data_IF_024323142800
#
_entry.id   IF_024323142800
#
_cell.length_a   1.000
_cell.length_b   1.000
_cell.length_c   1.000
_cell.angle_alpha   90.00
_cell.angle_beta   90.00
_cell.angle_gamma   90.00
#
_symmetry.space_group_name_H-M   'P 1'
#
loop_
_entity.id
_entity.type
_entity.pdbx_description
1 polymer ?
#
# COMPACT_ATOMS: atom_id res chain seq x y z
N UNK A 1 37.92 -19.90 42.17
CA UNK A 1 37.24 -18.20 42.03
C UNK A 1 35.87 -18.08 41.17
N UNK A 2 35.11 -19.07 40.59
CA UNK A 2 34.22 -19.04 39.54
C UNK A 2 32.42 -19.04 39.71
N UNK A 3 32.26 -19.30 41.10
CA UNK A 3 31.02 -18.99 41.71
C UNK A 3 30.46 -17.79 41.72
N UNK A 4 31.19 -16.70 41.75
CA UNK A 4 30.84 -15.34 41.94
C UNK A 4 30.16 -14.58 40.90
N UNK A 5 31.33 -15.08 39.34
CA UNK A 5 30.43 -14.52 38.61
C UNK A 5 29.46 -15.12 37.93
N UNK A 6 29.19 -16.12 38.47
CA UNK A 6 27.50 -16.56 37.49
C UNK A 6 26.25 -16.15 38.37
N UNK A 7 26.50 -15.39 39.51
CA UNK A 7 25.58 -15.19 40.69
C UNK A 7 25.27 -13.93 40.42
N UNK A 8 26.66 -12.73 39.30
CA UNK A 8 26.51 -11.59 39.38
C UNK A 8 26.09 -11.50 37.67
N UNK A 9 25.82 -12.29 37.25
CA UNK A 9 25.40 -12.06 35.82
C UNK A 9 23.91 -12.97 35.69
N UNK A 10 23.75 -13.69 36.80
CA UNK A 10 22.09 -14.24 36.62
C UNK A 10 21.30 -13.12 37.23
N UNK A 11 22.11 -11.98 38.26
CA UNK A 11 21.27 -10.99 38.82
C UNK A 11 21.02 -9.63 37.87
N UNK A 12 21.94 -9.50 37.36
CA UNK A 12 21.75 -8.68 36.13
C UNK A 12 20.89 -8.63 34.76
N UNK A 13 20.15 -9.98 34.62
CA UNK A 13 19.43 -10.38 33.95
C UNK A 13 17.79 -10.06 34.04
N UNK A 14 18.03 -9.78 36.06
CA UNK A 14 16.26 -10.20 36.36
C UNK A 14 15.85 -7.97 36.46
N UNK A 15 16.40 -6.98 36.18
CA UNK A 15 16.20 -6.04 35.96
C UNK A 15 15.94 -5.33 35.18
N UNK A 16 16.07 -6.08 33.50
CA UNK A 16 15.40 -5.59 32.04
C UNK A 16 14.06 -5.87 32.23
N UNK A 17 13.28 -5.34 33.23
CA UNK A 17 11.70 -4.72 33.06
C UNK A 17 11.64 -3.41 32.45
N UNK A 18 11.25 -3.33 30.71
CA UNK A 18 11.28 -2.20 30.18
C UNK A 18 9.61 -1.84 31.02
N UNK A 19 10.34 -0.65 31.61
CA UNK A 19 8.92 0.46 32.31
C UNK A 19 8.28 1.24 31.09
N UNK A 20 7.04 0.71 30.79
CA UNK A 20 6.37 1.86 29.96
C UNK A 20 6.45 2.96 30.59
N UNK A 21 6.54 4.32 29.64
CA UNK A 21 6.31 5.42 30.36
C UNK A 21 5.11 5.74 30.47
N UNK A 22 4.66 5.45 32.16
CA UNK A 22 3.78 6.00 32.16
C UNK A 22 3.98 7.12 33.81
N UNK A 23 2.88 8.27 34.36
CA UNK A 23 3.15 8.98 35.09
C UNK A 23 1.84 9.06 36.22
N UNK A 24 1.61 9.24 37.20
CA UNK A 24 0.22 9.14 37.66
C UNK A 24 -0.78 10.30 37.27
N UNK A 25 0.11 11.22 36.23
CA UNK A 25 -0.71 12.30 36.08
C UNK A 25 -1.00 12.13 34.54
N UNK A 26 -0.22 11.27 33.88
CA UNK A 26 -0.06 11.48 31.97
C UNK A 26 0.38 10.01 32.08
N UNK A 27 -0.48 9.39 31.59
CA UNK A 27 -0.36 8.04 31.08
C UNK A 27 -0.46 8.49 28.92
N UNK A 28 0.91 8.02 28.43
CA UNK A 28 0.60 8.05 26.87
C UNK A 28 -0.11 6.39 26.74
N UNK A 29 -1.44 6.33 26.79
CA UNK A 29 -2.50 5.28 26.73
C UNK A 29 -2.92 5.48 25.54
N UNK A 30 -2.52 4.40 24.69
CA UNK A 30 -2.47 4.14 23.37
C UNK A 30 -4.25 4.11 23.31
N UNK A 31 -5.11 5.48 23.14
CA UNK A 31 -6.26 5.34 23.14
C UNK A 31 -6.83 5.21 21.88
N UNK A 32 -7.58 4.10 21.41
CA UNK A 32 -8.10 3.80 20.07
C UNK A 32 -9.51 4.08 20.18
N UNK A 33 -9.89 5.04 19.37
CA UNK A 33 -11.12 5.17 19.05
C UNK A 33 -11.71 4.08 17.74
N UNK A 34 -12.29 3.18 18.05
CA UNK A 34 -12.44 2.04 17.13
C UNK A 34 -13.87 2.45 16.18
N UNK A 35 -13.63 2.18 14.96
CA UNK A 35 -14.98 2.03 14.22
C UNK A 35 -16.28 1.84 14.77
N UNK A 36 -17.28 2.50 14.39
CA UNK A 36 -18.49 2.54 14.89
C UNK A 36 -19.52 3.38 14.65
N UNK A 37 -21.03 3.34 15.28
CA UNK A 37 -22.15 4.53 14.59
C UNK A 37 -23.34 3.83 14.13
N UNK A 38 -24.19 4.27 14.49
CA UNK A 38 -26.21 3.65 14.38
C UNK A 38 -26.87 4.74 14.50
N UNK A 39 -28.13 4.16 14.25
CA UNK A 39 -29.22 5.15 14.46
C UNK A 39 -29.35 5.00 16.00
N UNK A 40 -29.80 5.76 16.60
CA UNK A 40 -30.60 6.51 17.50
C UNK A 40 -31.11 7.03 17.68
N UNK A 41 -32.82 6.42 18.22
CA UNK A 41 -33.62 6.86 18.05
C UNK A 41 -34.56 7.01 19.71
N UNK A 42 -35.13 8.01 19.88
CA UNK A 42 -36.44 8.17 20.78
C UNK A 42 -37.93 8.45 20.41
N UNK A 43 -38.57 8.43 21.05
CA UNK A 43 -40.11 8.49 20.41
C UNK A 43 -40.35 10.09 20.06
N UNK A 44 -39.10 11.09 20.28
CA UNK A 44 -39.15 12.51 19.61
C UNK A 44 -38.09 12.90 18.44
N UNK A 45 -37.01 12.08 18.77
CA UNK A 45 -35.92 12.64 17.77
C UNK A 45 -34.96 11.17 17.46
N UNK A 46 -34.64 11.02 16.28
CA UNK A 46 -33.55 10.71 15.59
C UNK A 46 -31.98 11.15 15.51
N UNK A 47 -31.21 10.76 15.85
CA UNK A 47 -29.51 11.12 15.76
C UNK A 47 -28.71 10.07 15.12
N UNK A 48 -28.27 9.74 14.08
CA UNK A 48 -27.41 9.08 13.34
C UNK A 48 -26.35 9.70 13.43
N UNK A 49 -25.16 8.97 14.25
CA UNK A 49 -23.51 9.36 13.78
C UNK A 49 -22.64 8.44 14.05
N UNK A 50 -21.47 8.26 13.11
CA UNK A 50 -20.56 7.48 12.56
C UNK A 50 -19.09 8.16 13.73
N UNK A 51 -18.41 6.63 14.30
CA UNK A 51 -17.23 7.24 14.80
C UNK A 51 -16.55 6.20 14.19
N UNK A 52 -15.03 6.51 13.91
CA UNK A 52 -14.01 5.44 13.64
C UNK A 52 -14.18 5.14 12.30
N UNK A 53 -13.20 5.99 11.50
CA UNK A 53 -13.05 5.40 9.74
C UNK A 53 -12.93 4.66 9.04
N UNK A 54 -13.74 4.49 7.96
CA UNK A 54 -13.44 3.10 8.01
C UNK A 54 -11.99 3.23 7.30
N UNK A 55 -11.13 2.02 7.32
CA UNK A 55 -9.62 2.30 6.46
C UNK A 55 -9.63 1.52 5.67
N UNK A 56 -9.47 1.50 4.98
CA UNK A 56 -8.74 0.24 3.98
C UNK A 56 -9.42 0.74 1.92
N UNK A 57 -8.43 -0.51 1.17
CA UNK A 57 -9.06 0.06 -0.40
C UNK A 57 -10.11 -1.23 -0.26
N UNK A 58 -11.56 -0.88 -1.14
CA UNK A 58 -12.48 -1.96 -1.56
C UNK A 58 -12.46 -1.78 -2.57
N UNK A 59 -11.86 -2.37 -3.50
CA UNK A 59 -11.83 -2.95 -4.91
C UNK A 59 -13.00 -3.31 -5.62
N UNK A 60 -13.35 -3.04 -6.61
CA UNK A 60 -13.99 -3.93 -8.00
C UNK A 60 -14.13 -4.01 -8.96
N UNK A 61 -14.55 -4.20 -10.15
CA UNK A 61 -14.03 -4.43 -11.59
C UNK A 61 -14.66 -3.11 -11.73
N UNK A 62 -15.44 -2.02 -11.12
CA UNK A 62 -16.01 -0.80 -11.48
C UNK A 62 -15.44 0.54 -10.41
N UNK A 63 -15.26 -0.42 -9.72
CA UNK A 63 -14.78 1.30 -9.00
C UNK A 63 -14.09 0.90 -7.47
N UNK A 64 -12.96 1.56 -7.41
CA UNK A 64 -11.85 1.66 -6.44
C UNK A 64 -12.75 2.56 -5.23
N UNK A 65 -12.99 2.31 -3.79
CA UNK A 65 -13.79 3.17 -2.50
C UNK A 65 -12.64 3.07 -2.13
N UNK A 66 -11.38 3.96 -1.28
CA UNK A 66 -10.71 4.25 -0.09
C UNK A 66 -11.11 5.43 0.40
N UNK A 67 -10.99 5.03 1.62
CA UNK A 67 -11.54 5.84 2.97
C UNK A 67 -9.95 5.91 4.32
N UNK A 68 -10.12 6.74 4.82
CA UNK A 68 -8.80 7.31 5.68
C UNK A 68 -8.47 8.40 5.41
N UNK A 69 -7.58 8.66 6.88
CA UNK A 69 -7.21 10.50 6.62
C UNK A 69 -5.36 9.79 6.26
N UNK A 70 -5.19 9.12 5.77
CA UNK A 70 -4.29 8.67 5.58
C UNK A 70 -3.93 7.34 4.27
N UNK A 71 -5.19 7.86 3.32
CA UNK A 71 -5.32 7.07 1.89
C UNK A 71 -4.19 6.94 0.88
N UNK A 72 -3.25 6.29 0.85
CA UNK A 72 -2.94 5.83 -0.19
C UNK A 72 -3.47 5.35 -1.38
N UNK A 73 -4.54 6.70 -1.82
CA UNK A 73 -5.04 5.88 -3.53
C UNK A 73 -4.66 5.40 -4.31
N UNK A 74 -4.98 3.61 -4.37
CA UNK A 74 -4.20 3.38 -5.10
C UNK A 74 -2.92 2.58 -4.42
N UNK A 75 -1.65 2.49 -4.75
CA UNK A 75 -0.66 2.96 -3.79
C UNK A 75 -0.56 4.45 -4.44
N UNK A 76 -0.78 4.80 -5.83
CA UNK A 76 0.04 5.62 -6.77
C UNK A 76 -0.97 6.39 -7.04
N UNK A 77 -2.53 6.94 -7.35
CA UNK A 77 -2.79 7.75 -7.44
C UNK A 77 -3.11 8.04 -9.15
N UNK A 78 -2.67 6.99 -9.90
CA UNK A 78 -2.28 6.92 -11.27
C UNK A 78 -3.38 6.73 -12.05
N UNK A 79 -3.85 7.30 -12.68
CA UNK A 79 -5.32 6.75 -14.02
C UNK A 79 -4.06 6.44 -14.87
N UNK A 80 -4.41 5.29 -15.43
CA UNK A 80 -3.85 4.78 -16.78
C UNK A 80 -4.86 3.68 -17.47
N UNK A 81 -4.54 4.05 -18.62
CA UNK A 81 -5.64 4.02 -19.77
C UNK A 81 -5.42 2.48 -20.45
N UNK A 82 -6.26 1.67 -21.15
CA UNK A 82 -5.49 0.79 -22.03
C UNK A 82 -4.97 0.75 -23.27
N UNK A 83 -3.94 -0.45 -23.20
CA UNK A 83 -3.02 -0.08 -24.50
C UNK A 83 -3.45 0.00 -25.90
N UNK A 84 -3.37 0.12 -26.85
CA UNK A 84 -4.18 0.32 -28.28
C UNK A 84 -4.46 -1.03 -28.65
N UNK A 85 -5.74 -1.52 -28.67
CA UNK A 85 -5.95 -2.31 -29.21
C UNK A 85 -6.26 -3.70 -27.77
N UNK A 86 -6.43 -3.30 -26.62
CA UNK A 86 -6.47 -3.64 -25.62
C UNK A 86 -7.79 -2.93 -24.58
N UNK A 87 -8.71 -4.22 -24.08
CA UNK A 87 -9.84 -3.30 -23.39
C UNK A 87 -9.84 -3.22 -22.17
N UNK A 88 -8.84 -3.24 -21.28
CA UNK A 88 -8.36 -3.27 -19.90
C UNK A 88 -7.27 -2.37 -19.78
N UNK A 89 -7.40 -1.56 -18.56
CA UNK A 89 -5.71 -0.74 -18.64
C UNK A 89 -4.99 -2.07 -17.82
N UNK A 90 -3.45 -1.64 -17.94
CA UNK A 90 -2.49 -1.97 -17.01
C UNK A 90 -2.83 -2.46 -15.87
N UNK A 91 -2.25 -3.65 -14.92
CA UNK A 91 -2.68 -3.81 -13.58
C UNK A 91 -1.44 -3.73 -13.36
N UNK A 92 -1.21 -3.53 -11.64
CA UNK A 92 -0.28 -3.66 -10.48
C UNK A 92 -0.41 -5.08 -10.08
N UNK A 93 -0.04 -6.12 -10.17
CA UNK A 93 -0.35 -7.66 -9.63
C UNK A 93 0.59 -7.33 -7.96
N UNK A 94 1.63 -6.35 -7.79
CA UNK A 94 3.07 -6.65 -6.77
C UNK A 94 2.48 -5.50 -5.75
N UNK A 95 1.90 -4.38 -6.05
CA UNK A 95 1.54 -3.37 -5.64
C UNK A 95 2.48 -2.41 -5.19
N UNK A 96 3.60 -2.16 -6.32
CA UNK A 96 4.14 -1.32 -6.16
C UNK A 96 4.15 0.02 -6.79
N UNK A 97 3.20 0.39 -7.40
CA UNK A 97 3.18 1.12 -8.23
C UNK A 97 3.46 1.79 -9.58
N UNK A 98 4.44 0.31 -9.72
CA UNK A 98 4.35 0.01 -11.21
C UNK A 98 3.51 -0.81 -12.24
N UNK A 99 3.26 -0.86 -13.55
CA UNK A 99 2.22 -1.32 -13.95
C UNK A 99 2.96 -2.06 -14.74
N UNK A 100 3.32 -3.13 -14.36
CA UNK A 100 4.27 -4.32 -14.76
C UNK A 100 3.20 -5.30 -15.77
N UNK A 101 1.82 -5.82 -15.38
CA UNK A 101 0.51 -6.90 -16.06
C UNK A 101 -0.02 -4.93 -17.52
N UNK A 102 1.01 -5.59 -19.04
CA UNK A 102 0.20 -4.44 -19.90
C UNK A 102 -0.98 -4.87 -20.22
N UNK A 103 -1.24 -6.33 -20.34
CA UNK A 103 -2.26 -6.92 -20.98
C UNK A 103 -3.32 -7.27 -19.88
N UNK A 104 -3.25 -6.96 -18.54
CA UNK A 104 -4.30 -7.05 -17.88
C UNK A 104 -4.55 -8.96 -17.85
N UNK A 105 -3.96 -9.82 -17.83
CA UNK A 105 -3.95 -11.15 -17.76
C UNK A 105 -3.93 -11.65 -16.14
N UNK A 106 -3.38 -10.68 -15.48
CA UNK A 106 -3.19 -11.05 -13.67
C UNK A 106 -1.76 -11.52 -13.62
N UNK A 107 -1.16 -11.46 -14.71
CA UNK A 107 0.28 -11.96 -14.26
C UNK A 107 1.51 -11.02 -15.38
N UNK A 108 2.69 -11.26 -14.51
CA UNK A 108 3.92 -10.30 -15.05
C UNK A 108 4.11 -11.57 -16.17
N UNK A 109 4.80 -11.46 -17.11
CA UNK A 109 5.21 -12.56 -18.09
C UNK A 109 6.08 -11.81 -19.62
N UNK A 110 6.37 -13.06 -20.37
CA UNK A 110 7.20 -12.05 -21.72
C UNK A 110 6.17 -11.68 -22.69
N UNK A 111 4.99 -11.95 -22.48
CA UNK A 111 4.02 -11.08 -23.07
C UNK A 111 4.24 -9.69 -22.92
N UNK A 112 4.04 -9.32 -21.73
CA UNK A 112 4.42 -7.75 -21.57
C UNK A 112 5.03 -7.44 -21.58
N UNK A 113 6.56 -8.24 -21.69
CA UNK A 113 7.73 -7.12 -22.09
C UNK A 113 7.63 -6.85 -23.69
N UNK A 114 7.61 -7.87 -24.54
CA UNK A 114 6.81 -7.71 -25.93
C UNK A 114 6.26 -6.46 -26.06
N UNK A 115 4.58 -6.58 -25.69
CA UNK A 115 3.85 -5.38 -25.58
C UNK A 115 4.33 -4.40 -25.11
N UNK A 116 5.65 -4.20 -24.28
CA UNK A 116 5.90 -2.73 -23.46
C UNK A 116 6.96 -2.20 -25.02
N UNK A 117 7.58 -3.15 -25.49
CA UNK A 117 8.58 -2.73 -26.79
C UNK A 117 7.53 -2.47 -27.45
N UNK A 118 6.47 -2.92 -28.03
CA UNK A 118 5.98 -2.29 -28.90
C UNK A 118 5.25 -0.96 -28.79
N UNK A 119 4.68 -1.01 -27.72
CA UNK A 119 3.79 0.30 -27.15
C UNK A 119 4.35 1.68 -26.89
N UNK A 120 5.97 1.25 -26.38
CA UNK A 120 6.93 2.12 -25.85
C UNK A 120 6.56 3.69 -26.18
N UNK A 121 6.61 3.76 -27.34
CA UNK A 121 6.43 5.27 -28.02
C UNK A 121 5.04 6.01 -27.51
N UNK A 122 3.58 5.08 -27.82
CA UNK A 122 2.30 5.59 -27.30
C UNK A 122 2.32 5.63 -25.67
N UNK A 123 3.32 4.74 -24.89
CA UNK A 123 3.31 5.11 -23.51
C UNK A 123 3.99 6.23 -23.31
N UNK A 124 4.65 6.29 -23.51
CA UNK A 124 5.78 7.31 -23.11
C UNK A 124 4.57 8.91 -23.64
N UNK A 125 3.47 8.87 -24.56
CA UNK A 125 3.13 10.51 -25.26
C UNK A 125 2.00 9.89 -24.36
N UNK A 126 1.12 8.99 -23.54
CA UNK A 126 -0.27 9.13 -23.47
C UNK A 126 -0.51 8.89 -22.27
N UNK A 127 0.26 8.05 -21.62
CA UNK A 127 0.60 7.54 -19.72
C UNK A 127 1.77 7.79 -19.22
N UNK A 128 1.14 8.25 -17.54
CA UNK A 128 1.64 8.50 -16.70
C UNK A 128 3.28 7.82 -16.85
N UNK A 129 4.25 8.68 -16.55
CA UNK A 129 5.70 8.28 -16.57
C UNK A 129 5.74 7.33 -15.28
N UNK A 130 5.66 7.75 -14.39
CA UNK A 130 5.54 7.26 -13.13
C UNK A 130 5.12 5.91 -12.75
N UNK A 131 4.29 5.35 -14.00
CA UNK A 131 3.70 3.99 -14.19
C UNK A 131 4.16 2.91 -14.79
N UNK A 132 5.28 3.55 -15.41
CA UNK A 132 5.68 2.59 -16.45
C UNK A 132 7.07 2.89 -16.57
N UNK A 133 8.11 3.87 -15.48
CA UNK A 133 9.36 3.89 -14.94
C UNK A 133 10.18 2.56 -14.73
N UNK A 134 9.91 1.69 -14.81
CA UNK A 134 10.27 0.65 -14.17
C UNK A 134 11.86 0.35 -13.66
N UNK A 135 12.69 1.30 -14.14
CA UNK A 135 13.94 1.51 -13.44
C UNK A 135 13.86 2.88 -12.61
N UNK A 136 13.42 3.77 -12.60
CA UNK A 136 13.10 5.11 -11.93
C UNK A 136 13.70 6.25 -12.08
N UNK A 137 14.46 6.03 -13.42
CA UNK A 137 15.03 7.20 -13.85
C UNK A 137 14.05 8.28 -14.34
N UNK A 138 13.09 8.11 -14.34
CA UNK A 138 12.06 9.91 -14.88
C UNK A 138 11.17 9.43 -16.10
N UNK A 139 12.32 8.41 -16.64
CA UNK A 139 11.56 8.19 -18.34
C UNK A 139 11.41 6.48 -18.83
N UNK A 140 11.06 6.83 -20.02
CA UNK A 140 10.59 6.15 -20.82
C UNK A 140 11.64 5.47 -21.86
N UNK A 141 11.98 4.38 -21.59
CA UNK A 141 13.12 4.02 -22.44
C UNK A 141 13.60 2.27 -22.54
N UNK A 142 14.84 2.29 -23.15
CA UNK A 142 15.32 0.79 -23.26
C UNK A 142 15.38 0.51 -21.64
N UNK A 143 16.24 0.97 -20.84
CA UNK A 143 15.97 0.35 -19.25
C UNK A 143 14.96 0.03 -18.81
N UNK A 144 13.82 0.62 -18.85
CA UNK A 144 12.84 0.09 -18.47
C UNK A 144 12.35 -1.66 -18.88
N UNK A 145 12.56 -1.78 -19.87
CA UNK A 145 12.39 -3.13 -20.72
C UNK A 145 13.22 -4.07 -19.72
N UNK A 146 14.63 -3.73 -19.63
CA UNK A 146 15.36 -4.58 -18.84
C UNK A 146 15.62 -4.45 -17.82
N UNK A 147 15.02 -3.52 -16.95
CA UNK A 147 13.80 -3.87 -15.60
C UNK A 147 12.54 -4.62 -15.78
N UNK A 148 12.15 -4.62 -16.47
CA UNK A 148 10.95 -5.27 -16.36
C UNK A 148 10.85 -7.24 -16.23
N UNK A 149 11.99 -7.28 -17.49
CA UNK A 149 12.39 -8.51 -18.31
C UNK A 149 13.07 -8.98 -16.41
N UNK A 150 13.98 -8.36 -15.59
CA UNK A 150 14.37 -8.88 -14.52
C UNK A 150 13.77 -9.15 -13.05
N UNK A 151 12.53 -8.73 -13.55
CA UNK A 151 11.38 -8.92 -12.70
C UNK A 151 10.84 -10.28 -12.65
N UNK A 152 10.27 -11.16 -13.81
CA UNK A 152 9.79 -12.15 -14.50
C UNK A 152 10.57 -13.36 -13.74
#
# INVERSE_FOLDING_TARGET
>A
MTKGTAVLLGLLCLIGTASAMGSTNFDLSWNVIGGGGGSQTSASYKMASTIGQITGLSTSTNYKLQAGFWVTGDACGLNVIPLPGYAKPPTDPDGDCIYEDLNANGRLDFADVVLYFNQMTWIAANEPIAAFDMNGNGRIDFADIVALFNEI
#
